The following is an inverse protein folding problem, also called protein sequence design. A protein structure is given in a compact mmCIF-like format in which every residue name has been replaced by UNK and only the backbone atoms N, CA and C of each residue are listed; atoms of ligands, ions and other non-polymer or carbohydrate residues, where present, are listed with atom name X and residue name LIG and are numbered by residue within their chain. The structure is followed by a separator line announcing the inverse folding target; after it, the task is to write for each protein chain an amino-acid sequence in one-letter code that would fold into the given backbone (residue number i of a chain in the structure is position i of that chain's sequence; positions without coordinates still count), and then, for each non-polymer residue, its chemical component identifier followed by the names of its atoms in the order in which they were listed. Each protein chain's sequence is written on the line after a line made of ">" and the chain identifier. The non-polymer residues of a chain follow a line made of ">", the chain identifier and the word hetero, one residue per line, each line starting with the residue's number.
data_IF_610984778588
#
_entry.id   IF_610984778588
#
_cell.length_a   1.000
_cell.length_b   1.000
_cell.length_c   1.000
_cell.angle_alpha   90.00
_cell.angle_beta   90.00
_cell.angle_gamma   90.00
#
_symmetry.space_group_name_H-M   'P 1'
#
loop_
_entity.id
_entity.type
_entity.pdbx_description
1 polymer ?
#
# COMPACT_ATOMS: atom_id res chain seq x y z
N UNK A 1 -23.57 35.39 -14.19
CA UNK A 1 -23.72 34.61 -12.91
C UNK A 1 -23.59 33.26 -13.90
N UNK A 2 -22.78 32.40 -13.10
CA UNK A 2 -22.53 30.88 -13.55
C UNK A 2 -23.75 30.21 -12.45
N UNK A 3 -23.91 29.17 -12.89
CA UNK A 3 -24.93 28.25 -12.28
C UNK A 3 -24.34 27.40 -11.28
N UNK A 4 -25.42 27.06 -9.99
CA UNK A 4 -24.57 26.23 -8.92
C UNK A 4 -24.36 24.61 -9.42
N UNK A 5 -22.92 24.29 -8.88
CA UNK A 5 -22.98 23.06 -9.22
C UNK A 5 -23.34 22.04 -7.91
N UNK A 6 -23.95 21.36 -8.08
CA UNK A 6 -25.06 20.30 -6.53
C UNK A 6 -23.96 19.29 -6.91
N UNK A 7 -23.24 19.37 -5.64
CA UNK A 7 -22.31 18.49 -5.14
C UNK A 7 -23.11 17.49 -4.86
N UNK A 8 -23.07 16.00 -5.86
CA UNK A 8 -23.31 14.57 -5.55
C UNK A 8 -22.73 14.20 -4.47
N UNK A 9 -22.91 14.41 -3.45
CA UNK A 9 -22.49 13.27 -1.94
C UNK A 9 -22.21 12.22 -2.53
N UNK A 10 -20.96 11.76 -2.73
CA UNK A 10 -20.23 10.16 -2.67
C UNK A 10 -20.89 9.70 -1.58
N UNK A 11 -21.49 9.13 -1.64
CA UNK A 11 -21.71 7.99 -0.26
C UNK A 11 -20.50 7.04 -0.21
N UNK A 12 -19.71 6.77 0.82
CA UNK A 12 -18.97 5.64 1.18
C UNK A 12 -19.98 4.98 1.00
N UNK A 13 -19.19 3.51 -0.04
CA UNK A 13 -19.76 2.12 0.32
C UNK A 13 -20.12 1.96 1.60
N UNK A 14 -21.26 1.68 1.94
CA UNK A 14 -22.13 1.10 3.56
C UNK A 14 -21.23 0.23 3.55
N UNK A 15 -20.29 -0.21 4.25
CA UNK A 15 -19.32 -1.62 4.85
C UNK A 15 -19.48 -2.55 4.04
N UNK A 16 -18.99 -2.65 3.10
CA UNK A 16 -19.17 -4.03 2.17
C UNK A 16 -18.04 -4.93 2.87
N UNK A 17 -18.49 -5.78 3.11
CA UNK A 17 -17.99 -6.99 3.77
C UNK A 17 -16.61 -7.79 2.95
N UNK A 18 -15.16 -7.55 3.41
CA UNK A 18 -14.12 -7.95 2.86
C UNK A 18 -14.22 -9.34 2.87
N UNK A 19 -15.36 -9.77 1.97
CA UNK A 19 -15.44 -10.89 1.60
C UNK A 19 -14.63 -11.73 0.71
N UNK A 20 -13.81 -10.83 -0.34
CA UNK A 20 -12.56 -11.67 -1.18
C UNK A 20 -11.67 -10.84 -0.48
N UNK A 21 -10.38 -11.11 -0.68
CA UNK A 21 -9.29 -11.31 0.18
C UNK A 21 -8.33 -10.88 -1.28
N UNK A 22 -8.52 -11.18 -2.46
CA UNK A 22 -8.31 -11.53 -3.71
C UNK A 22 -9.13 -10.62 -4.73
N UNK A 23 -9.80 -9.33 -3.97
CA UNK A 23 -10.55 -8.61 -4.54
C UNK A 23 -9.89 -7.42 -5.70
N UNK A 24 -8.81 -6.85 -4.86
CA UNK A 24 -7.59 -6.20 -5.52
C UNK A 24 -7.24 -6.61 -6.42
N UNK A 25 -6.88 -8.01 -6.64
CA UNK A 25 -6.70 -8.42 -8.37
C UNK A 25 -7.50 -8.19 -9.22
N UNK A 26 -8.76 -8.15 -8.76
CA UNK A 26 -9.91 -7.88 -9.80
C UNK A 26 -10.11 -6.21 -10.27
N UNK A 27 -9.42 -5.95 -11.44
CA UNK A 27 -9.23 -4.61 -12.37
C UNK A 27 -11.06 -4.16 -12.27
N UNK A 28 -11.44 -3.14 -11.42
CA UNK A 28 -12.66 -2.47 -11.01
C UNK A 28 -13.40 -1.83 -12.75
N UNK A 29 -14.48 -1.61 -12.80
CA UNK A 29 -15.11 -1.60 -14.25
C UNK A 29 -15.01 0.12 -14.12
N UNK A 30 -14.37 0.32 -15.20
CA UNK A 30 -13.88 1.46 -15.60
C UNK A 30 -15.51 2.28 -15.88
N UNK A 31 -15.60 3.21 -15.18
CA UNK A 31 -16.88 3.52 -16.05
C UNK A 31 -16.28 4.88 -16.97
N UNK A 32 -17.68 4.68 -18.22
CA UNK A 32 -17.10 5.43 -19.22
C UNK A 32 -17.43 6.91 -19.16
N UNK A 33 -16.37 7.65 -18.26
CA UNK A 33 -15.80 9.14 -17.95
C UNK A 33 -15.12 9.48 -19.70
N UNK A 34 -15.42 10.45 -20.42
CA UNK A 34 -14.81 11.59 -21.06
C UNK A 34 -13.51 11.39 -20.03
N UNK A 35 -12.07 11.21 -21.03
CA UNK A 35 -10.54 11.11 -20.51
C UNK A 35 -10.51 12.68 -20.05
N UNK A 36 -10.70 13.13 -18.39
CA UNK A 36 -9.89 14.50 -18.29
C UNK A 36 -8.47 14.35 -18.89
N UNK A 37 -7.68 15.04 -18.96
CA UNK A 37 -6.24 15.15 -19.63
C UNK A 37 -5.86 15.39 -18.74
N UNK A 38 -5.63 14.69 -17.60
CA UNK A 38 -5.20 13.81 -16.52
C UNK A 38 -3.43 14.59 -16.88
N UNK A 39 -3.29 15.54 -16.01
CA UNK A 39 -1.69 15.87 -16.35
C UNK A 39 -0.97 14.97 -15.29
N UNK A 40 -0.19 13.79 -16.09
CA UNK A 40 0.91 13.02 -15.79
C UNK A 40 2.03 13.96 -14.80
N UNK A 41 1.60 14.04 -13.36
CA UNK A 41 2.60 14.43 -12.44
C UNK A 41 3.76 13.04 -12.36
N UNK A 42 4.50 13.22 -12.92
CA UNK A 42 6.05 12.53 -12.32
C UNK A 42 5.97 12.50 -10.84
N UNK A 43 5.62 11.53 -10.58
CA UNK A 43 5.98 11.28 -8.92
C UNK A 43 7.13 10.88 -8.59
N UNK A 44 8.52 11.10 -8.24
CA UNK A 44 9.95 10.75 -7.97
C UNK A 44 9.40 10.18 -6.88
N UNK A 45 9.69 8.80 -6.85
CA UNK A 45 10.04 7.73 -6.00
C UNK A 45 11.57 7.94 -5.37
N UNK A 46 11.55 8.44 -4.56
CA UNK A 46 12.94 8.77 -3.59
C UNK A 46 12.96 7.77 -2.65
N UNK A 47 14.12 7.08 -2.19
CA UNK A 47 14.25 6.00 -1.05
C UNK A 47 15.32 6.73 0.16
N UNK A 48 14.47 7.62 1.06
CA UNK A 48 15.17 8.69 1.80
C UNK A 48 15.86 7.66 2.81
N UNK A 49 16.00 6.78 3.00
CA UNK A 49 16.88 6.36 4.31
C UNK A 49 17.82 6.72 4.50
N UNK A 50 18.33 6.55 5.93
CA UNK A 50 19.67 6.86 6.38
C UNK A 50 20.30 5.66 5.67
N UNK A 51 21.76 6.10 5.47
CA UNK A 51 22.79 4.90 5.32
C UNK A 51 23.20 3.60 6.28
N UNK A 52 22.80 3.72 7.66
CA UNK A 52 22.72 3.52 8.42
C UNK A 52 21.28 3.19 9.16
N UNK A 53 20.30 2.33 9.00
CA UNK A 53 19.01 2.17 9.83
C UNK A 53 19.06 2.15 11.20
N UNK A 54 19.50 2.44 12.21
CA UNK A 54 19.33 2.53 13.96
C UNK A 54 18.63 0.92 14.28
N UNK A 55 18.89 0.26 14.85
CA UNK A 55 18.15 -1.42 14.87
C UNK A 55 18.61 -1.25 16.72
N UNK A 56 18.02 -1.80 17.44
CA UNK A 56 17.99 -2.32 18.62
C UNK A 56 18.08 -3.34 18.78
N UNK A 57 18.90 -4.02 20.15
CA UNK A 57 19.29 -5.24 20.24
C UNK A 57 17.78 -5.95 21.09
N UNK A 58 16.61 -5.53 21.52
CA UNK A 58 15.35 -5.62 21.60
C UNK A 58 14.62 -5.95 19.99
N UNK A 59 14.72 -4.96 19.51
CA UNK A 59 14.35 -5.23 18.14
C UNK A 59 15.25 -6.34 17.20
N UNK A 60 16.13 -6.65 17.59
CA UNK A 60 17.04 -8.20 17.20
C UNK A 60 16.26 -8.85 17.75
N UNK A 61 16.25 -9.13 18.72
CA UNK A 61 15.47 -10.58 19.67
C UNK A 61 14.12 -10.87 19.31
N UNK A 62 13.35 -9.67 18.91
CA UNK A 62 12.00 -10.00 18.47
C UNK A 62 12.03 -10.55 16.91
N UNK A 63 13.11 -10.38 16.23
CA UNK A 63 12.81 -10.80 14.72
C UNK A 63 13.95 -12.00 15.08
N UNK A 64 14.77 -12.47 15.78
CA UNK A 64 15.39 -13.64 16.18
C UNK A 64 14.18 -14.52 16.83
N UNK A 65 13.29 -14.27 17.77
CA UNK A 65 12.57 -15.03 18.12
C UNK A 65 11.48 -16.06 16.78
N UNK A 66 11.36 -15.13 15.40
CA UNK A 66 10.57 -15.28 14.84
C UNK A 66 10.97 -16.15 13.31
N UNK A 67 12.55 -16.22 13.37
CA UNK A 67 13.27 -16.15 12.08
C UNK A 67 14.59 -16.92 12.68
N UNK A 68 14.51 -17.08 13.87
CA UNK A 68 15.78 -17.41 14.24
C UNK A 68 15.76 -19.52 13.07
N UNK A 69 15.30 -19.85 13.21
CA UNK A 69 15.06 -21.05 12.79
C UNK A 69 15.36 -21.05 11.28
N UNK A 70 14.73 -20.61 10.63
CA UNK A 70 14.69 -20.04 9.36
C UNK A 70 16.34 -19.27 9.07
N UNK A 71 17.19 -18.34 10.06
CA UNK A 71 18.37 -18.08 9.60
C UNK A 71 19.29 -19.33 10.12
N UNK A 72 19.30 -19.92 10.96
CA UNK A 72 19.52 -21.27 11.26
C UNK A 72 19.56 -22.44 9.96
N UNK A 73 18.80 -22.55 9.54
CA UNK A 73 18.59 -22.95 8.31
C UNK A 73 19.60 -22.35 7.26
N UNK A 74 19.43 -21.17 6.63
CA UNK A 74 19.89 -21.05 5.85
C UNK A 74 21.36 -20.55 6.14
N UNK A 75 22.11 -20.20 7.35
CA UNK A 75 23.20 -20.08 7.48
C UNK A 75 24.22 -20.86 8.30
N UNK A 76 23.29 -21.85 9.37
CA UNK A 76 23.75 -22.73 10.67
C UNK A 76 24.15 -23.57 9.54
N UNK A 77 24.54 -24.08 8.49
CA UNK A 77 25.51 -25.28 7.56
C UNK A 77 26.97 -24.43 7.34
N UNK A 78 27.75 -24.42 8.27
CA UNK A 78 29.38 -24.70 8.47
C UNK A 78 30.05 -25.88 8.48
#
# INVERSE_FOLDING_TARGET
>A
MAPPHKSQSRRPPDRAPLDDLYDYARAPARPRRRRAKCASVTRTVTDDWPKDVPVTETEIDVFEAWFGDLFDELFGND
#
